data_IF_633137129160
#
_entry.id   IF_633137129160
#
_cell.length_a   1.000
_cell.length_b   1.000
_cell.length_c   1.000
_cell.angle_alpha   90.00
_cell.angle_beta   90.00
_cell.angle_gamma   90.00
#
_symmetry.space_group_name_H-M   'P 1'
#
loop_
_entity.id
_entity.type
_entity.pdbx_description
1 polymer ?
#
# COMPACT_ATOMS: atom_id res chain seq x y z
N UNK A 1 -33.31 9.04 -21.29
CA UNK A 1 -32.91 7.74 -21.11
C UNK A 1 -33.15 7.51 -19.90
N UNK A 2 -33.74 6.11 -20.68
CA UNK A 2 -34.11 4.92 -19.89
C UNK A 2 -33.09 3.86 -19.16
N UNK A 3 -33.49 3.73 -17.58
CA UNK A 3 -32.44 3.49 -16.57
C UNK A 3 -32.82 1.99 -17.44
N UNK A 4 -31.43 1.38 -16.75
CA UNK A 4 -30.91 0.03 -16.65
C UNK A 4 -30.84 -0.55 -14.99
N UNK A 5 -32.07 -1.51 -14.34
CA UNK A 5 -31.74 -2.16 -13.42
C UNK A 5 -30.28 -2.72 -13.27
N UNK A 6 -29.79 -2.25 -11.92
CA UNK A 6 -28.30 -2.72 -11.58
C UNK A 6 -28.31 -4.55 -11.55
N UNK A 7 -29.19 -4.68 -10.96
CA UNK A 7 -29.82 -6.16 -10.88
C UNK A 7 -29.84 -6.85 -12.36
N UNK A 8 -30.06 -6.36 -13.37
CA UNK A 8 -29.93 -6.79 -15.09
C UNK A 8 -28.90 -7.11 -15.15
N UNK A 9 -28.25 -6.48 -14.81
CA UNK A 9 -26.70 -6.94 -15.42
C UNK A 9 -26.16 -8.00 -15.41
N UNK A 10 -26.30 -8.63 -14.20
CA UNK A 10 -26.14 -10.38 -13.64
C UNK A 10 -24.35 -9.85 -13.85
N UNK A 11 -24.00 -9.08 -12.84
CA UNK A 11 -22.54 -8.83 -12.63
C UNK A 11 -21.96 -9.84 -11.45
N UNK A 12 -21.20 -10.35 -11.33
CA UNK A 12 -20.87 -11.66 -10.59
C UNK A 12 -18.99 -11.18 -9.89
N UNK A 13 -18.70 -11.22 -8.52
CA UNK A 13 -17.54 -11.29 -8.10
C UNK A 13 -16.16 -11.96 -9.00
N UNK A 14 -15.40 -11.31 -9.57
CA UNK A 14 -14.35 -12.16 -9.93
C UNK A 14 -13.07 -12.40 -8.99
N UNK A 15 -13.10 -13.73 -8.89
CA UNK A 15 -11.92 -14.09 -7.99
C UNK A 15 -10.95 -14.76 -8.82
N UNK A 16 -10.30 -14.32 -10.30
CA UNK A 16 -9.23 -15.17 -10.93
C UNK A 16 -7.69 -14.59 -10.26
N UNK A 17 -7.22 -15.74 -10.33
CA UNK A 17 -5.56 -16.12 -9.64
C UNK A 17 -5.10 -16.72 -11.23
N UNK A 18 -3.61 -15.77 -11.42
CA UNK A 18 -2.56 -16.67 -12.23
C UNK A 18 -1.28 -17.48 -11.55
N UNK A 19 -1.35 -18.46 -11.62
CA UNK A 19 -0.28 -19.08 -10.72
C UNK A 19 0.82 -19.00 -11.49
N UNK A 20 2.12 -18.86 -10.61
CA UNK A 20 3.54 -18.78 -11.05
C UNK A 20 4.41 -19.80 -10.09
N UNK A 21 4.95 -20.57 -10.80
CA UNK A 21 6.29 -20.84 -10.09
C UNK A 21 7.21 -20.47 -9.67
N UNK A 22 7.72 -20.19 -7.96
CA UNK A 22 8.78 -19.70 -7.52
C UNK A 22 9.23 -21.05 -6.32
N UNK A 23 10.86 -20.93 -6.88
CA UNK A 23 11.22 -22.18 -6.20
C UNK A 23 10.44 -23.15 -6.29
N UNK A 24 10.01 -23.74 -7.62
CA UNK A 24 8.99 -25.27 -7.47
C UNK A 24 7.86 -25.29 -7.22
N UNK A 25 7.45 -23.94 -6.13
CA UNK A 25 6.02 -24.22 -5.85
C UNK A 25 5.31 -22.90 -6.30
N UNK A 26 4.01 -23.78 -6.84
CA UNK A 26 2.80 -23.01 -7.47
C UNK A 26 2.43 -22.51 -6.42
N UNK A 27 2.36 -20.72 -6.99
CA UNK A 27 1.90 -19.36 -6.16
C UNK A 27 0.90 -18.98 -6.75
N UNK A 28 -0.33 -18.29 -6.69
CA UNK A 28 -1.43 -18.52 -6.67
C UNK A 28 -1.06 -16.68 -6.62
N UNK A 29 -1.48 -15.76 -8.16
CA UNK A 29 -1.15 -13.96 -7.76
C UNK A 29 -2.69 -13.93 -8.23
N UNK A 30 -3.68 -12.86 -7.31
CA UNK A 30 -4.68 -12.46 -7.25
C UNK A 30 -4.45 -11.64 -8.54
N UNK A 31 -5.83 -11.62 -9.68
CA UNK A 31 -5.84 -10.49 -10.76
C UNK A 31 -6.40 -8.95 -10.06
N UNK A 32 -7.23 -9.16 -9.09
CA UNK A 32 -7.93 -7.86 -8.89
C UNK A 32 -8.13 -8.15 -7.53
N UNK A 33 -7.81 -7.33 -6.69
CA UNK A 33 -7.99 -6.87 -4.93
C UNK A 33 -9.41 -6.46 -4.53
N UNK A 34 -9.96 -6.69 -3.45
CA UNK A 34 -10.99 -5.77 -3.06
C UNK A 34 -11.02 -4.60 -2.75
N UNK A 35 -11.62 -3.61 -3.18
CA UNK A 35 -11.57 -2.07 -2.33
C UNK A 35 -10.99 -2.16 -1.29
N UNK A 36 -11.80 -2.95 -0.41
CA UNK A 36 -11.39 -2.62 1.11
C UNK A 36 -9.64 -3.22 1.75
N UNK A 37 -9.68 -4.63 0.89
CA UNK A 37 -8.24 -4.84 0.72
C UNK A 37 -7.37 -3.56 0.31
N UNK A 38 -7.54 -3.29 -0.70
CA UNK A 38 -6.41 -2.24 -1.14
C UNK A 38 -6.52 -0.85 -0.08
N UNK A 39 -7.47 -0.43 0.58
CA UNK A 39 -7.53 0.55 1.87
C UNK A 39 -6.42 0.25 2.89
N UNK A 40 -6.77 -0.92 3.29
CA UNK A 40 -5.91 -1.58 4.06
C UNK A 40 -4.67 -1.32 4.04
N UNK A 41 -3.86 -1.74 2.50
CA UNK A 41 -2.95 -1.54 1.98
C UNK A 41 -2.40 -0.29 2.13
N UNK A 42 -3.10 0.57 1.90
CA UNK A 42 -2.54 2.44 1.46
C UNK A 42 -2.42 2.82 3.05
N UNK A 43 -3.80 2.59 4.11
CA UNK A 43 -3.13 2.44 5.65
C UNK A 43 -2.05 1.93 6.33
N UNK A 44 -1.50 0.94 6.23
CA UNK A 44 -0.85 0.01 6.47
C UNK A 44 0.63 0.69 5.97
N UNK A 45 0.75 1.27 4.39
CA UNK A 45 1.97 1.38 4.05
C UNK A 45 2.07 2.90 4.91
N UNK A 46 1.10 4.07 5.21
CA UNK A 46 1.13 5.42 5.43
C UNK A 46 1.43 5.01 6.88
N UNK A 47 1.19 4.38 7.86
CA UNK A 47 1.39 3.96 9.22
C UNK A 47 2.88 3.41 9.10
N UNK A 48 3.20 2.63 8.55
CA UNK A 48 4.92 3.06 8.53
C UNK A 48 6.10 3.25 8.13
N UNK A 49 5.62 4.27 6.67
CA UNK A 49 6.34 4.78 6.47
C UNK A 49 6.97 6.48 6.70
N UNK A 50 6.56 6.57 7.99
CA UNK A 50 7.10 7.80 8.40
C UNK A 50 8.60 7.78 9.42
N UNK A 51 9.41 8.48 8.84
CA UNK A 51 10.35 9.04 9.50
C UNK A 51 10.23 9.28 11.03
N UNK A 52 11.67 9.67 11.44
CA UNK A 52 11.27 10.13 12.93
C UNK A 52 10.88 11.53 12.88
N UNK A 53 10.70 12.32 11.56
CA UNK A 53 10.03 14.05 11.45
C UNK A 53 9.07 13.68 11.15
N UNK A 54 8.14 12.70 11.16
CA UNK A 54 7.01 12.74 10.64
C UNK A 54 6.65 12.91 8.76
N UNK A 55 7.79 12.62 8.39
CA UNK A 55 8.03 13.12 6.83
C UNK A 55 7.77 11.55 6.04
N UNK A 56 7.08 11.04 4.78
CA UNK A 56 7.31 9.73 4.69
C UNK A 56 8.56 9.53 3.80
N UNK A 57 9.10 8.78 4.38
CA UNK A 57 9.96 8.01 3.75
C UNK A 57 10.08 7.65 2.44
N UNK A 58 10.60 7.71 0.94
CA UNK A 58 10.38 6.90 0.01
C UNK A 58 10.90 5.67 -0.15
N UNK A 59 11.47 5.58 0.45
CA UNK A 59 12.56 3.89 0.58
C UNK A 59 11.31 3.46 1.49
N UNK A 60 11.36 3.40 2.51
CA UNK A 60 10.10 2.78 3.58
C UNK A 60 8.50 2.83 2.73
N UNK A 61 8.27 3.56 2.05
CA UNK A 61 6.70 3.58 1.26
C UNK A 61 7.12 2.22 0.37
N UNK A 62 8.02 2.15 -0.66
CA UNK A 62 8.44 1.27 -1.03
C UNK A 62 8.34 -0.14 -0.96
N UNK A 63 9.32 -0.41 0.16
CA UNK A 63 9.98 -1.54 1.10
C UNK A 63 8.15 -1.96 1.84
N UNK A 64 7.72 -1.39 2.03
CA UNK A 64 5.96 -1.40 3.35
C UNK A 64 5.06 -2.01 1.84
N UNK A 65 5.05 -1.05 0.67
CA UNK A 65 3.95 -1.48 -0.71
C UNK A 65 4.39 -2.72 -0.82
N UNK A 66 5.48 -3.17 -1.16
CA UNK A 66 5.85 -4.64 -1.87
C UNK A 66 5.45 -5.70 -0.85
N UNK A 67 5.87 -5.20 0.39
CA UNK A 67 5.30 -6.51 1.23
C UNK A 67 4.10 -6.41 1.62
N UNK A 68 3.33 -4.98 1.61
CA UNK A 68 1.78 -5.48 1.48
C UNK A 68 1.49 -6.30 0.02
N UNK A 69 2.19 -6.30 -0.90
CA UNK A 69 1.30 -6.44 -2.30
C UNK A 69 1.76 -8.17 -1.98
N UNK A 70 2.59 -8.68 -1.15
CA UNK A 70 3.08 -9.93 -1.00
C UNK A 70 2.21 -10.60 -0.30
N UNK A 71 1.83 -9.57 0.91
CA UNK A 71 1.07 -10.26 2.07
C UNK A 71 -0.61 -10.44 1.41
N UNK A 72 -1.24 -9.62 0.47
CA UNK A 72 -2.68 -9.35 0.24
C UNK A 72 -2.94 -10.01 -1.52
N UNK A 73 -1.72 -10.06 -2.46
CA UNK A 73 -2.17 -10.48 -3.73
C UNK A 73 -1.47 -11.78 -3.89
N UNK A 74 -1.27 -12.56 -3.03
CA UNK A 74 -0.30 -14.13 -2.97
C UNK A 74 -1.03 -14.57 -1.85
N UNK A 75 -0.95 -16.20 -2.28
CA UNK A 75 -1.52 -17.09 -1.03
C UNK A 75 -0.03 -17.78 -0.49
N UNK A 76 1.39 -17.14 -0.41
CA UNK A 76 2.35 -17.16 0.53
C UNK A 76 1.98 -17.11 1.66
N UNK A 77 2.10 -18.06 2.60
CA UNK A 77 1.91 -17.82 4.75
C UNK A 77 3.08 -17.19 4.97
N UNK A 78 2.81 -15.69 5.37
CA UNK A 78 3.93 -15.67 6.59
C UNK A 78 3.62 -15.29 7.51
N UNK A 79 4.77 -16.03 8.58
CA UNK A 79 4.12 -15.78 9.96
C UNK A 79 4.52 -14.39 10.70
N UNK A 80 3.72 -14.37 11.35
CA UNK A 80 3.92 -13.19 12.76
C UNK A 80 5.39 -13.13 13.07
N UNK A 81 6.02 -13.61 13.34
CA UNK A 81 7.70 -13.58 13.80
C UNK A 81 8.05 -13.06 12.04
N UNK A 82 8.02 -13.78 11.24
CA UNK A 82 8.53 -13.10 9.89
C UNK A 82 8.32 -11.77 9.93
N UNK A 83 6.65 -11.07 9.58
CA UNK A 83 6.51 -9.76 9.96
C UNK A 83 6.80 -8.93 10.52
N UNK A 84 7.35 -9.35 11.35
CA UNK A 84 8.04 -8.50 13.04
C UNK A 84 9.36 -8.17 12.34
N UNK A 85 10.14 -8.79 11.35
CA UNK A 85 11.44 -7.81 10.98
C UNK A 85 11.43 -7.73 9.29
N UNK A 86 10.20 -6.41 8.96
CA UNK A 86 10.06 -6.12 7.25
C UNK A 86 11.33 -5.89 6.56
N UNK A 87 12.13 -5.37 6.92
CA UNK A 87 13.52 -5.11 6.01
C UNK A 87 14.29 -6.20 5.48
N UNK A 88 14.33 -7.51 6.63
CA UNK A 88 15.16 -8.30 6.59
C UNK A 88 14.14 -9.37 5.41
N UNK A 89 12.49 -9.48 5.99
CA UNK A 89 11.57 -10.26 4.64
C UNK A 89 11.71 -9.45 3.55
N UNK A 90 11.81 -8.48 3.29
CA UNK A 90 11.74 -7.71 1.99
C UNK A 90 13.24 -7.95 1.68
N UNK A 91 14.36 -8.15 2.14
CA UNK A 91 15.53 -8.18 1.73
C UNK A 91 15.59 -9.67 0.80
N UNK A 92 15.61 -10.88 1.80
CA UNK A 92 15.36 -12.01 1.69
C UNK A 92 14.31 -12.07 0.09
N UNK A 93 13.14 -11.23 -0.09
CA UNK A 93 12.11 -11.92 -1.18
C UNK A 93 12.80 -10.80 -2.49
N UNK A 94 13.37 -9.92 -2.13
CA UNK A 94 14.28 -8.74 -3.52
C UNK A 94 15.61 -9.21 -4.01
N UNK A 95 16.31 -10.45 -2.80
CA UNK A 95 17.44 -10.97 -3.17
C UNK A 95 17.32 -11.95 -4.16
N UNK A 96 16.08 -12.37 -4.06
CA UNK A 96 15.44 -14.00 -4.48
C UNK A 96 14.74 -13.45 -6.06
N UNK A 97 14.54 -12.20 -6.11
CA UNK A 97 13.79 -12.00 -7.56
C UNK A 97 12.17 -12.32 -7.32
N UNK A 98 11.73 -12.53 -6.26
CA UNK A 98 10.66 -12.78 -5.88
C UNK A 98 9.51 -11.77 -6.23
N UNK A 99 9.57 -10.21 -5.50
CA UNK A 99 8.99 -9.48 -5.59
C UNK A 99 8.90 -8.98 -7.02
N UNK A 100 9.57 -9.21 -7.93
CA UNK A 100 9.66 -8.75 -9.35
C UNK A 100 9.04 -9.81 -10.20
N UNK A 101 8.90 -10.79 -10.00
CA UNK A 101 7.79 -12.22 -10.13
C UNK A 101 6.72 -11.94 -9.90
N UNK A 102 6.22 -11.71 -9.16
CA UNK A 102 4.78 -11.60 -8.13
C UNK A 102 4.37 -10.20 -9.19
N UNK A 103 4.79 -8.93 -8.99
CA UNK A 103 4.71 -7.63 -10.15
C UNK A 103 4.28 -8.23 -11.24
N UNK A 104 4.78 -8.82 -12.08
CA UNK A 104 4.91 -9.23 -13.82
C UNK A 104 3.24 -10.25 -13.62
N UNK A 105 3.07 -10.84 -12.44
CA UNK A 105 1.93 -11.38 -12.98
C UNK A 105 0.68 -10.47 -12.15
N UNK A 106 0.78 -9.37 -11.78
CA UNK A 106 -0.56 -8.43 -11.60
C UNK A 106 -0.90 -7.92 -12.73
N UNK A 107 -2.16 -7.61 -13.22
CA UNK A 107 -2.28 -6.84 -14.75
C UNK A 107 -1.94 -5.42 -13.97
N UNK A 108 -1.08 -4.97 -15.20
CA UNK A 108 -0.75 -3.58 -14.98
C UNK A 108 -0.90 -2.28 -14.68
N UNK A 109 -2.79 -2.47 -14.89
CA UNK A 109 -3.18 -1.01 -15.03
C UNK A 109 -4.03 -1.90 -13.04
N UNK A 110 -3.96 -2.48 -12.90
CA UNK A 110 -4.18 -2.80 -11.11
C UNK A 110 -3.30 -2.49 -10.68
N UNK A 111 -2.04 -2.54 -10.69
CA UNK A 111 -0.99 -2.60 -10.07
C UNK A 111 -0.79 -0.96 -9.98
N UNK A 112 -0.43 -0.59 -11.50
CA UNK A 112 -0.28 0.84 -11.60
C UNK A 112 -1.62 2.06 -10.88
N UNK A 113 -3.04 1.16 -10.59
CA UNK A 113 -3.87 1.98 -9.85
C UNK A 113 -3.46 1.91 -8.42
N UNK A 114 -3.29 0.35 -7.76
CA UNK A 114 -3.00 0.86 -6.36
C UNK A 114 -1.42 1.97 -5.96
N UNK A 115 -0.62 1.70 -6.64
CA UNK A 115 0.28 2.19 -6.40
C UNK A 115 0.02 4.21 -6.68
N UNK A 116 -0.53 4.07 -7.85
CA UNK A 116 -0.83 5.71 -7.60
C UNK A 116 -1.96 6.02 -6.31
N UNK A 117 -2.57 4.95 -6.21
CA UNK A 117 -3.48 5.63 -4.76
C UNK A 117 -2.29 5.96 -3.33
N UNK A 118 -1.45 5.16 -3.52
CA UNK A 118 -0.69 5.10 -2.12
C UNK A 118 0.25 6.71 -1.92
N UNK A 119 0.47 6.94 -3.85
CA UNK A 119 1.48 8.47 -3.58
C UNK A 119 0.65 9.04 -3.46
N UNK A 120 -1.05 9.20 -4.09
CA UNK A 120 -1.57 9.92 -3.75
C UNK A 120 -2.02 10.40 -2.56
N UNK A 121 -2.41 9.45 -1.73
CA UNK A 121 -2.77 9.18 -0.32
C UNK A 121 -1.39 9.69 0.90
N UNK A 122 -0.49 9.19 0.14
CA UNK A 122 0.52 9.57 0.98
C UNK A 122 0.89 11.48 1.02
N UNK A 123 0.81 11.57 0.14
CA UNK A 123 0.85 13.50 -0.36
C UNK A 123 -0.09 14.12 0.43
N UNK A 124 -1.51 13.50 0.28
CA UNK A 124 -2.55 14.77 0.53
C UNK A 124 -2.63 14.22 2.36
N UNK A 125 -1.85 13.08 2.67
CA UNK A 125 -1.66 13.01 4.41
C UNK A 125 -1.31 13.60 5.20
N UNK A 126 0.48 13.52 4.51
CA UNK A 126 1.76 14.30 4.75
C UNK A 126 1.68 16.17 4.69
N UNK A 127 1.09 16.35 3.66
CA UNK A 127 0.89 17.92 3.34
C UNK A 127 -0.15 18.43 4.27
N UNK A 128 -1.34 17.85 4.81
CA UNK A 128 -2.04 18.34 5.92
C UNK A 128 -1.52 18.39 7.09
N UNK A 129 -1.09 17.44 7.38
CA UNK A 129 -0.02 17.11 8.57
C UNK A 129 0.68 18.19 9.04
N UNK A 130 1.45 18.84 7.94
CA UNK A 130 2.53 19.47 8.04
C UNK A 130 1.92 20.77 8.27
N UNK A 131 0.58 20.95 6.99
CA UNK A 131 -0.38 22.67 7.43
C UNK A 131 -0.12 22.30 8.62
N UNK A 132 -1.13 21.61 9.22
CA UNK A 132 -1.88 21.89 10.81
C UNK A 132 -0.50 22.09 11.31
N UNK A 133 0.28 21.44 11.48
CA UNK A 133 1.70 21.27 12.51
C UNK A 133 2.35 22.76 12.03
N UNK A 134 2.02 23.40 10.78
CA UNK A 134 2.84 24.80 10.70
C UNK A 134 1.50 25.74 11.48
N UNK A 135 0.54 25.75 11.33
CA UNK A 135 -0.62 26.64 11.89
C UNK A 135 -0.23 26.75 13.04
N UNK A 136 -0.50 25.61 13.99
CA UNK A 136 0.10 25.83 15.19
C UNK A 136 1.39 26.22 15.70
N UNK A 137 2.53 26.19 15.55
CA UNK A 137 3.78 26.68 15.43
C UNK A 137 3.27 28.29 15.02
N UNK A 138 2.85 28.24 14.07
CA UNK A 138 2.53 29.89 13.66
C UNK A 138 1.73 30.58 14.94
N UNK A 139 0.40 30.06 15.57
CA UNK A 139 0.08 30.26 16.96
C UNK A 139 0.89 30.54 18.13
N UNK A 140 1.66 29.48 18.23
CA UNK A 140 2.45 29.40 19.60
C UNK A 140 3.52 30.51 19.51
N UNK A 141 4.31 30.76 18.08
CA UNK A 141 5.15 32.17 18.05
C UNK A 141 3.91 33.40 18.59
N UNK A 142 3.21 33.52 18.17
CA UNK A 142 2.00 35.05 18.02
C UNK A 142 1.58 34.94 19.70
N UNK A 143 1.47 33.94 20.23
CA UNK A 143 1.39 33.99 21.86
C UNK A 143 2.43 34.22 22.38
N UNK A 144 3.76 33.00 22.36
CA UNK A 144 4.65 33.83 22.79
C UNK A 144 4.98 35.48 22.78
N UNK A 145 5.04 35.80 21.32
CA UNK A 145 5.29 37.69 21.44
C UNK A 145 3.92 38.34 22.42
N UNK A 146 3.23 37.78 22.42
CA UNK A 146 2.15 38.30 23.07
C UNK A 146 2.28 38.58 24.38
N UNK A 147 3.00 37.84 24.92
CA UNK A 147 3.17 37.75 26.52
C UNK A 147 4.73 38.42 26.98
N UNK A 148 4.96 39.47 26.61
CA UNK A 148 5.53 40.47 26.91
C UNK A 148 4.89 41.33 27.88
#
# INVERSE_FOLDING_TARGET
MAKVPFTKLGLKKIEDTKTISICDQGVEVKQYLPISDKINIITNVIENSADDNNFANPVKVEVFANLEIMYAYTNISFTDKQKENPTKLYDLLEENGIIAEVIAAIPENEYALLLGWIDETIEAFYTYRNSVMGIMEQISTDYSNLSL
#
